data_IF_885981339141
#
_entry.id   IF_885981339141
#
_cell.length_a   1.000
_cell.length_b   1.000
_cell.length_c   1.000
_cell.angle_alpha   90.00
_cell.angle_beta   90.00
_cell.angle_gamma   90.00
#
_symmetry.space_group_name_H-M   'P 1'
#
loop_
_entity.id
_entity.type
_entity.pdbx_description
1 polymer ?
#
# COMPACT_ATOMS: atom_id res chain seq x y z
N UNK A 1 -60.26 45.82 38.41
CA UNK A 1 -58.97 46.01 38.40
C UNK A 1 -58.07 44.68 38.43
N UNK A 2 -57.49 44.41 36.99
CA UNK A 2 -55.80 44.74 37.40
C UNK A 2 -55.27 43.71 38.06
N UNK A 3 -54.64 42.40 37.62
CA UNK A 3 -53.40 42.81 36.05
C UNK A 3 -52.94 41.21 35.85
N UNK A 4 -52.80 41.04 34.49
CA UNK A 4 -51.34 40.53 33.60
C UNK A 4 -50.86 39.95 35.21
N UNK A 5 -50.39 38.67 34.31
CA UNK A 5 -49.05 37.85 34.86
C UNK A 5 -48.60 36.69 33.13
N UNK A 6 -47.87 37.48 32.12
CA UNK A 6 -46.58 37.00 31.68
C UNK A 6 -46.75 35.49 32.17
N UNK A 7 -46.85 35.26 30.37
CA UNK A 7 -45.96 34.17 29.76
C UNK A 7 -44.44 34.53 29.58
N UNK A 8 -43.73 33.11 29.93
CA UNK A 8 -42.45 33.10 30.04
C UNK A 8 -42.13 31.73 29.42
N UNK A 9 -42.39 30.91 28.47
CA UNK A 9 -41.80 30.16 26.88
C UNK A 9 -40.65 30.45 26.71
N UNK A 10 -39.53 30.20 27.45
CA UNK A 10 -38.05 29.96 27.54
C UNK A 10 -37.88 28.79 26.70
N UNK A 11 -37.88 28.78 25.12
CA UNK A 11 -37.50 27.48 24.55
C UNK A 11 -35.91 27.74 23.99
N UNK A 12 -35.22 27.50 24.80
CA UNK A 12 -33.86 27.08 24.65
C UNK A 12 -33.56 25.70 23.64
N UNK A 13 -34.32 26.15 22.29
CA UNK A 13 -33.01 25.30 21.59
C UNK A 13 -31.84 25.30 20.89
N UNK A 14 -31.06 24.18 21.92
CA UNK A 14 -29.48 24.12 21.71
C UNK A 14 -29.72 23.03 20.60
N UNK A 15 -29.87 23.69 19.19
CA UNK A 15 -29.57 22.68 18.53
C UNK A 15 -27.83 22.08 18.22
N UNK A 16 -27.95 20.93 19.50
CA UNK A 16 -26.67 20.24 19.21
C UNK A 16 -26.68 19.78 17.88
N UNK A 17 -25.72 20.61 16.74
CA UNK A 17 -25.18 19.87 15.69
C UNK A 17 -24.09 18.99 16.46
N UNK A 18 -24.88 17.86 16.19
CA UNK A 18 -23.93 16.57 16.24
C UNK A 18 -23.03 16.16 15.53
N UNK A 19 -21.24 17.06 15.04
CA UNK A 19 -20.89 16.81 13.60
C UNK A 19 -20.58 15.91 14.48
N UNK A 20 -20.93 14.60 13.51
CA UNK A 20 -20.71 12.98 13.26
C UNK A 20 -19.13 13.78 12.39
N UNK A 21 -18.09 13.67 13.24
CA UNK A 21 -16.45 13.93 12.13
C UNK A 21 -16.49 12.47 11.95
N UNK A 22 -16.80 12.14 10.79
CA UNK A 22 -16.54 10.77 10.13
C UNK A 22 -14.82 10.96 10.51
N UNK A 23 -14.34 10.00 11.40
CA UNK A 23 -13.13 9.80 11.56
C UNK A 23 -12.48 9.16 9.98
N UNK A 24 -12.13 9.92 9.20
CA UNK A 24 -11.73 9.70 7.54
C UNK A 24 -10.74 7.80 7.87
N UNK A 25 -11.28 7.18 7.11
CA UNK A 25 -10.87 5.90 7.02
C UNK A 25 -9.22 5.41 6.82
N UNK A 26 -8.58 5.33 7.27
CA UNK A 26 -7.01 4.77 7.11
C UNK A 26 -6.91 4.95 5.94
N UNK A 27 -5.77 5.48 5.57
CA UNK A 27 -5.04 5.29 4.24
C UNK A 27 -4.40 3.56 3.94
N UNK A 28 -4.72 2.87 2.47
CA UNK A 28 -4.12 1.63 2.43
C UNK A 28 -2.76 1.59 3.05
N UNK A 29 -2.20 2.38 2.84
CA UNK A 29 -0.69 2.68 3.23
C UNK A 29 -0.38 2.50 4.94
N UNK A 30 -1.07 3.40 5.26
CA UNK A 30 -1.57 3.29 6.93
C UNK A 30 -1.83 2.14 7.70
N UNK A 31 -3.02 1.42 7.07
CA UNK A 31 -3.48 -0.13 7.46
C UNK A 31 -2.10 -1.06 7.06
N UNK A 32 -1.55 -0.93 6.04
CA UNK A 32 -0.11 -1.68 5.70
C UNK A 32 0.69 -1.81 6.89
N UNK A 33 0.83 -0.45 7.55
CA UNK A 33 2.12 -0.30 8.36
C UNK A 33 1.84 -0.44 10.05
N UNK A 34 0.25 -0.30 9.60
CA UNK A 34 -0.09 -1.04 10.66
C UNK A 34 -0.15 -2.78 11.00
N UNK A 35 -0.65 -3.08 10.18
CA UNK A 35 -0.53 -4.95 9.89
C UNK A 35 0.78 -5.65 10.17
N UNK A 36 1.74 -4.69 9.83
CA UNK A 36 3.06 -5.70 9.03
C UNK A 36 4.51 -4.76 10.17
N UNK A 37 4.78 -3.52 10.88
CA UNK A 37 5.37 -3.09 11.29
C UNK A 37 5.37 -3.65 12.17
N UNK A 38 5.73 -3.98 13.31
CA UNK A 38 6.14 -4.96 14.78
C UNK A 38 7.40 -4.37 14.97
N UNK A 39 7.88 -2.99 14.94
CA UNK A 39 9.43 -2.26 15.86
C UNK A 39 10.46 -2.76 14.60
N UNK A 40 10.15 -3.77 13.66
CA UNK A 40 12.03 -3.80 13.06
C UNK A 40 12.55 -2.95 12.35
N UNK A 41 13.70 -3.13 12.34
CA UNK A 41 15.17 -2.49 11.87
C UNK A 41 15.35 -2.13 10.14
N UNK A 42 15.03 -3.49 9.96
CA UNK A 42 15.25 -3.87 8.38
C UNK A 42 14.49 -4.98 7.71
N UNK A 43 14.15 -5.31 6.55
CA UNK A 43 13.42 -5.59 5.91
C UNK A 43 14.08 -6.81 5.02
N UNK A 44 14.23 -8.10 5.03
CA UNK A 44 14.82 -9.29 4.01
C UNK A 44 14.01 -9.61 3.60
N UNK A 45 13.98 -9.41 1.77
CA UNK A 45 13.38 -9.15 0.70
C UNK A 45 13.60 -10.70 -0.08
N UNK A 46 12.54 -11.82 -0.05
CA UNK A 46 12.88 -13.10 -0.78
C UNK A 46 11.98 -12.63 -1.79
N UNK A 47 12.66 -13.24 -3.10
CA UNK A 47 11.55 -13.57 -3.80
C UNK A 47 12.08 -14.34 -4.73
N UNK A 48 10.99 -15.57 -4.77
CA UNK A 48 10.58 -17.03 -5.38
C UNK A 48 10.06 -17.02 -6.81
N UNK A 49 10.14 -17.91 -6.92
CA UNK A 49 9.27 -18.27 -8.28
C UNK A 49 9.82 -17.50 -9.31
N UNK A 50 9.66 -18.08 -10.90
CA UNK A 50 10.03 -17.70 -12.28
C UNK A 50 11.33 -17.76 -12.24
N UNK A 51 12.41 -16.71 -13.03
CA UNK A 51 13.01 -16.34 -13.02
C UNK A 51 14.53 -15.88 -12.02
N UNK A 52 13.42 -15.96 -10.81
CA UNK A 52 14.42 -15.15 -9.58
C UNK A 52 15.56 -16.21 -9.33
N UNK A 53 17.05 -15.92 -8.55
CA UNK A 53 18.01 -17.23 -8.42
C UNK A 53 17.51 -17.25 -6.63
N UNK A 54 18.30 -18.58 -7.00
CA UNK A 54 17.60 -19.22 -5.95
C UNK A 54 18.59 -18.52 -4.03
N UNK A 55 19.74 -18.18 -4.48
CA UNK A 55 20.14 -17.35 -3.22
C UNK A 55 19.04 -16.37 -2.85
N UNK A 56 18.39 -15.69 -3.44
CA UNK A 56 17.26 -14.70 -3.45
C UNK A 56 16.30 -14.94 -2.80
N UNK A 57 15.81 -16.14 -3.11
CA UNK A 57 14.59 -16.97 -2.75
C UNK A 57 14.62 -17.40 -1.09
N UNK A 58 16.43 -17.96 -0.66
CA UNK A 58 16.43 -18.52 0.27
C UNK A 58 16.91 -17.06 1.06
N UNK A 59 18.23 -16.35 1.05
CA UNK A 59 18.67 -15.94 2.16
C UNK A 59 18.20 -14.22 2.09
N UNK A 60 17.42 -13.99 1.03
CA UNK A 60 17.18 -13.18 0.82
C UNK A 60 17.58 -11.44 0.87
N UNK A 61 17.64 -10.45 0.26
CA UNK A 61 18.30 -9.18 0.24
C UNK A 61 17.73 -8.14 1.78
N UNK A 62 18.78 -7.88 2.23
CA UNK A 62 18.23 -6.44 3.43
C UNK A 62 18.58 -5.11 3.13
N UNK A 63 17.26 -4.25 3.68
CA UNK A 63 17.42 -3.50 3.49
C UNK A 63 17.05 -2.76 4.86
N UNK A 64 17.61 -1.58 5.43
CA UNK A 64 17.05 -0.73 6.15
C UNK A 64 15.78 0.03 6.20
N UNK A 65 14.92 -0.08 5.12
CA UNK A 65 13.88 0.44 4.85
C UNK A 65 12.61 -0.56 4.55
N UNK A 66 11.82 0.22 4.58
CA UNK A 66 10.54 -0.86 3.83
C UNK A 66 10.54 -0.39 2.13
N UNK A 67 10.84 0.75 1.87
CA UNK A 67 10.98 0.97 0.49
C UNK A 67 12.27 0.63 -0.25
N UNK A 68 12.33 -0.36 -0.88
CA UNK A 68 12.89 -1.05 -2.11
C UNK A 68 13.51 -0.86 -3.44
N UNK A 69 14.17 -0.66 -3.83
CA UNK A 69 14.36 -0.71 -5.80
C UNK A 69 13.07 -1.43 -6.11
N UNK A 70 12.62 -0.92 -7.38
CA UNK A 70 11.50 -1.32 -8.23
C UNK A 70 12.08 -2.68 -9.00
N UNK A 71 13.60 -2.40 -9.34
CA UNK A 71 14.30 -3.77 -10.09
C UNK A 71 14.25 -5.02 -9.50
N UNK A 72 14.59 -4.96 -7.56
CA UNK A 72 14.80 -5.61 -6.83
C UNK A 72 13.21 -6.92 -6.98
N UNK A 73 12.00 -5.63 -6.83
CA UNK A 73 10.70 -6.47 -7.30
C UNK A 73 10.54 -7.26 -8.12
N UNK A 74 10.32 -6.34 -9.22
CA UNK A 74 9.59 -6.57 -10.48
C UNK A 74 10.97 -7.38 -11.52
N UNK A 75 12.16 -7.01 -11.62
CA UNK A 75 13.06 -7.24 -12.24
C UNK A 75 12.93 -8.82 -12.68
N UNK A 76 12.54 -9.74 -12.15
CA UNK A 76 13.12 -11.25 -12.25
C UNK A 76 11.23 -11.45 -12.82
N UNK A 77 10.51 -10.47 -13.28
CA UNK A 77 9.11 -10.67 -13.66
C UNK A 77 9.22 -10.51 -15.41
N UNK A 78 8.64 -10.55 -16.20
CA UNK A 78 8.17 -9.82 -17.59
C UNK A 78 7.87 -9.18 -17.99
N UNK A 79 8.32 -8.16 -16.62
CA UNK A 79 7.74 -6.69 -16.47
C UNK A 79 8.90 -5.66 -17.05
N UNK A 80 8.34 -4.95 -17.88
CA UNK A 80 9.90 -3.69 -18.40
C UNK A 80 9.59 -2.71 -17.33
N UNK A 81 10.73 -2.01 -16.77
CA UNK A 81 11.24 -0.81 -15.98
C UNK A 81 11.90 -0.05 -16.30
N UNK A 82 10.86 1.29 -17.29
CA UNK A 82 11.24 2.21 -18.22
C UNK A 82 10.95 3.86 -16.79
N UNK A 83 11.96 4.73 -16.81
CA UNK A 83 12.13 6.00 -16.38
C UNK A 83 12.13 6.79 -17.31
N UNK A 84 10.82 8.18 -17.34
CA UNK A 84 11.09 8.97 -18.17
C UNK A 84 10.93 10.66 -17.09
N UNK A 85 12.27 10.84 -17.58
CA UNK A 85 13.12 11.96 -17.10
C UNK A 85 12.15 13.76 -17.59
N UNK A 86 11.74 13.45 -18.08
CA UNK A 86 10.72 14.86 -18.29
C UNK A 86 10.05 14.64 -17.93
N UNK A 87 8.87 13.44 -18.12
CA UNK A 87 7.82 13.60 -17.20
C UNK A 87 7.85 13.43 -15.43
N UNK A 88 9.23 13.03 -14.97
CA UNK A 88 8.73 12.24 -13.76
C UNK A 88 8.45 11.37 -13.44
N UNK A 89 7.94 10.25 -14.39
CA UNK A 89 7.32 8.90 -14.37
C UNK A 89 8.36 7.90 -14.26
N UNK A 90 8.77 6.99 -13.34
CA UNK A 90 8.79 5.59 -13.71
C UNK A 90 7.46 4.69 -14.27
N UNK A 91 7.61 3.75 -14.81
CA UNK A 91 6.64 2.67 -15.76
C UNK A 91 7.41 1.37 -15.06
N UNK A 92 6.17 0.67 -14.78
CA UNK A 92 6.37 -0.75 -14.47
C UNK A 92 5.62 -1.43 -15.66
N UNK A 93 5.73 -1.85 -16.59
CA UNK A 93 4.42 -2.03 -17.93
C UNK A 93 4.71 -4.11 -17.59
N UNK A 94 3.68 -4.70 -18.02
CA UNK A 94 3.55 -5.87 -18.26
C UNK A 94 2.02 -6.42 -18.52
N UNK A 95 2.32 -7.43 -19.42
CA UNK A 95 1.12 -8.14 -20.05
C UNK A 95 0.45 -6.59 -20.96
N UNK A 96 0.88 -6.16 -21.62
CA UNK A 96 0.17 -4.75 -21.77
C UNK A 96 -0.61 -3.46 -21.09
N UNK A 97 -0.49 -3.91 -19.59
CA UNK A 97 -0.75 -2.98 -18.55
C UNK A 97 0.14 -2.22 -18.63
N UNK A 98 0.25 -1.20 -17.84
CA UNK A 98 1.10 -0.11 -16.86
C UNK A 98 0.73 0.36 -15.56
N UNK A 99 1.62 0.17 -14.41
CA UNK A 99 1.69 0.93 -13.29
C UNK A 99 3.05 1.98 -13.33
N UNK A 100 2.13 3.13 -13.25
CA UNK A 100 2.59 4.48 -13.35
C UNK A 100 3.23 5.19 -12.17
N UNK A 101 4.45 5.13 -11.77
CA UNK A 101 5.18 6.02 -10.30
C UNK A 101 5.05 7.40 -10.69
N UNK A 102 4.17 8.56 -10.38
CA UNK A 102 4.78 9.52 -10.83
C UNK A 102 5.01 10.30 -10.21
N UNK A 103 6.62 11.07 -9.56
CA UNK A 103 7.28 11.78 -8.73
C UNK A 103 6.99 13.24 -9.13
N UNK A 104 6.44 13.91 -10.28
CA UNK A 104 5.80 15.11 -10.14
C UNK A 104 4.69 15.66 -9.28
N UNK A 105 4.82 16.87 -8.87
CA UNK A 105 3.71 17.07 -8.61
C UNK A 105 2.33 17.32 -8.95
N UNK A 106 2.03 17.61 -10.07
CA UNK A 106 0.88 17.47 -10.76
C UNK A 106 0.18 16.05 -10.73
N UNK A 107 -1.10 16.02 -10.62
CA UNK A 107 -1.84 14.50 -10.81
C UNK A 107 -1.48 14.15 -12.31
N UNK A 108 -1.26 12.74 -12.55
CA UNK A 108 -1.80 11.92 -13.62
C UNK A 108 -2.80 11.47 -13.92
N UNK A 109 -3.73 11.54 -14.92
CA UNK A 109 -4.75 11.05 -15.85
C UNK A 109 -4.13 9.65 -16.35
N UNK A 110 -4.86 8.48 -15.70
CA UNK A 110 -4.40 7.44 -15.77
C UNK A 110 -5.53 7.26 -17.45
N UNK A 111 -4.93 6.14 -18.19
CA UNK A 111 -5.13 6.17 -19.77
C UNK A 111 -5.87 4.55 -19.57
N UNK A 112 -6.63 4.29 -20.28
CA UNK A 112 -7.33 2.49 -20.47
C UNK A 112 -5.39 1.70 -19.87
N UNK A 113 -5.74 0.91 -19.17
CA UNK A 113 -4.75 0.04 -18.91
C UNK A 113 -3.84 0.46 -18.00
N UNK A 114 -3.51 1.75 -17.66
CA UNK A 114 -2.90 2.31 -16.88
C UNK A 114 -3.16 2.40 -15.29
N UNK A 115 -2.62 2.41 -14.24
CA UNK A 115 -2.30 2.19 -12.62
C UNK A 115 -1.69 3.52 -12.17
N UNK A 116 -2.06 4.35 -11.71
CA UNK A 116 -1.30 5.65 -10.96
C UNK A 116 -1.11 4.69 -9.47
N UNK A 117 -0.04 4.78 -9.35
CA UNK A 117 0.48 4.45 -7.73
C UNK A 117 -0.19 5.88 -6.71
N UNK A 118 -0.39 5.85 -5.74
CA UNK A 118 -0.56 6.72 -4.80
C UNK A 118 1.14 7.24 -4.64
N UNK A 119 1.27 8.55 -4.23
CA UNK A 119 3.17 8.93 -4.46
C UNK A 119 3.24 9.07 -3.14
N UNK A 120 2.92 8.32 -1.79
CA UNK A 120 3.00 8.13 -0.76
C UNK A 120 3.57 6.89 -0.56
N UNK A 121 3.69 6.06 -1.85
CA UNK A 121 3.86 4.65 -1.14
C UNK A 121 4.98 4.44 -2.57
N UNK A 122 5.90 5.75 -2.63
CA UNK A 122 7.10 5.76 -3.87
C UNK A 122 7.76 6.85 -3.21
N UNK A 123 9.40 6.47 -3.25
CA UNK A 123 10.32 7.86 -2.90
C UNK A 123 11.32 7.50 -4.39
N UNK A 124 12.27 8.52 -4.49
CA UNK A 124 13.33 8.27 -5.29
C UNK A 124 15.03 8.76 -4.16
N UNK A 125 15.73 7.22 -4.35
CA UNK A 125 16.56 7.44 -3.31
C UNK A 125 17.99 6.98 -3.99
N UNK A 126 18.69 8.39 -3.95
CA UNK A 126 19.99 7.75 -4.89
C UNK A 126 19.83 7.59 -5.96
N UNK A 127 19.07 7.96 -6.58
CA UNK A 127 18.78 8.43 -8.31
C UNK A 127 17.91 6.76 -8.71
N UNK A 128 17.33 6.19 -7.84
CA UNK A 128 16.69 4.80 -7.54
C UNK A 128 15.12 4.80 -7.01
N UNK A 129 14.57 4.69 -8.22
CA UNK A 129 12.57 4.52 -7.79
C UNK A 129 12.32 2.96 -6.74
N UNK A 130 12.04 4.08 -6.03
CA UNK A 130 11.41 2.62 -4.46
C UNK A 130 10.18 3.13 -4.60
N UNK A 131 10.03 1.71 -3.93
CA UNK A 131 8.57 1.32 -3.87
C UNK A 131 7.88 0.80 -2.23
N UNK A 132 7.18 1.77 -1.64
CA UNK A 132 6.78 0.91 -0.31
C UNK A 132 6.52 -0.70 0.14
N UNK A 133 7.35 -1.40 -0.01
CA UNK A 133 7.16 -2.91 0.19
C UNK A 133 6.14 -3.29 1.26
N UNK A 134 5.60 -2.87 2.03
CA UNK A 134 4.70 -2.99 3.30
C UNK A 134 3.50 -3.08 2.18
N UNK A 135 2.69 -2.03 1.82
CA UNK A 135 2.03 -1.72 0.96
C UNK A 135 1.46 -2.77 0.06
N UNK A 136 2.38 -3.20 -0.99
CA UNK A 136 2.05 -4.28 -2.05
C UNK A 136 2.15 -5.61 -1.17
N UNK A 137 3.24 -5.34 -0.26
CA UNK A 137 2.37 -6.89 0.45
C UNK A 137 1.27 -7.10 1.17
N UNK A 138 0.85 -6.26 1.60
CA UNK A 138 -0.40 -5.90 2.46
C UNK A 138 -1.58 -6.11 1.37
N UNK A 139 -1.47 -5.77 -0.01
CA UNK A 139 -2.26 -5.61 -1.23
C UNK A 139 -2.61 -7.46 -2.07
N UNK A 140 -1.15 -7.59 -2.41
CA UNK A 140 -0.68 -8.74 -2.63
C UNK A 140 -0.97 -10.30 -1.56
N UNK A 141 -1.25 -9.78 -0.25
CA UNK A 141 -1.48 -10.94 0.80
C UNK A 141 -1.84 -12.24 0.53
N UNK A 142 -1.29 -13.40 0.88
CA UNK A 142 -2.14 -14.10 -0.11
C UNK A 142 -3.09 -14.66 1.05
N UNK A 143 -3.14 -14.28 2.31
CA UNK A 143 -4.50 -14.57 3.02
C UNK A 143 -4.87 -13.20 3.61
N UNK A 144 -5.24 -11.93 2.74
CA UNK A 144 -5.28 -10.49 2.74
C UNK A 144 -6.77 -10.54 3.18
N UNK A 145 -7.88 -10.92 3.39
CA UNK A 145 -8.96 -11.28 3.45
C UNK A 145 -9.50 -12.19 4.83
N UNK A 146 -8.34 -12.91 5.49
CA UNK A 146 -8.30 -13.94 7.05
C UNK A 146 -7.66 -12.85 7.96
N UNK A 147 -8.47 -12.87 9.01
CA UNK A 147 -8.13 -12.10 10.22
C UNK A 147 -7.12 -13.10 10.78
N UNK A 148 -6.50 -12.66 12.16
CA UNK A 148 -5.70 -13.88 13.15
C UNK A 148 -6.21 -15.13 13.76
N UNK A 149 -7.69 -14.80 13.70
CA UNK A 149 -9.06 -15.51 14.44
C UNK A 149 -9.61 -16.89 13.09
N UNK A 150 -8.85 -16.54 12.00
CA UNK A 150 -9.18 -17.19 11.06
C UNK A 150 -10.90 -16.75 10.25
N UNK A 151 -11.33 -15.99 10.50
CA UNK A 151 -12.44 -15.35 9.73
C UNK A 151 -12.07 -14.48 8.70
N UNK A 152 -12.82 -14.30 7.92
CA UNK A 152 -12.77 -13.50 6.73
C UNK A 152 -13.67 -12.20 6.96
N UNK A 153 -12.57 -11.79 6.41
CA UNK A 153 -13.05 -9.96 6.43
C UNK A 153 -12.93 -9.44 5.41
N UNK A 154 -13.63 -8.20 5.01
CA UNK A 154 -13.40 -7.63 3.48
C UNK A 154 -12.87 -6.23 3.84
N UNK A 155 -11.80 -6.15 2.67
CA UNK A 155 -10.93 -4.97 2.84
C UNK A 155 -11.04 -4.72 1.31
N UNK A 156 -12.22 -4.00 1.24
CA UNK A 156 -13.08 -4.01 -0.37
C UNK A 156 -11.59 -2.99 -1.22
N UNK A 157 -11.17 -1.89 -0.20
CA UNK A 157 -10.54 -1.11 -1.46
C UNK A 157 -8.88 -1.93 -1.73
N UNK A 158 -8.20 -2.66 -0.61
CA UNK A 158 -7.46 -3.76 -0.56
C UNK A 158 -7.84 -4.77 -2.43
N UNK A 159 -8.89 -5.64 -2.23
CA UNK A 159 -9.12 -6.45 -2.94
C UNK A 159 -9.19 -5.19 -4.85
N UNK A 160 -9.59 -4.63 -4.36
CA UNK A 160 -9.57 -3.37 -5.60
C UNK A 160 -8.39 -3.04 -5.99
N UNK A 161 -7.26 -2.86 -5.21
CA UNK A 161 -5.99 -2.75 -5.83
C UNK A 161 -5.39 -3.69 -6.21
N UNK A 162 -5.37 -5.12 -5.16
CA UNK A 162 -5.41 -6.34 -5.67
C UNK A 162 -5.59 -6.95 -7.26
N UNK A 163 -6.87 -6.80 -7.47
CA UNK A 163 -7.55 -6.76 -8.81
C UNK A 163 -6.77 -5.70 -9.98
N UNK A 164 -6.52 -4.60 -9.20
CA UNK A 164 -5.59 -3.43 -10.17
C UNK A 164 -4.22 -3.87 -10.69
N UNK A 165 -3.85 -4.37 -9.84
CA UNK A 165 -1.93 -4.72 -9.72
C UNK A 165 -1.79 -6.60 -10.23
N UNK A 166 -2.92 -7.26 -10.33
CA UNK A 166 -2.96 -8.75 -11.21
C UNK A 166 -1.84 -8.81 -12.15
N UNK A 167 -1.74 -7.63 -13.40
CA UNK A 167 -0.83 -7.64 -14.09
C UNK A 167 0.99 -7.48 -13.68
N UNK A 168 0.92 -7.27 -12.63
CA UNK A 168 2.23 -6.86 -12.43
C UNK A 168 3.04 -8.72 -12.20
N UNK A 169 2.54 -9.31 -12.42
CA UNK A 169 3.48 -10.83 -12.24
C UNK A 169 3.68 -11.27 -11.34
N UNK A 170 3.37 -11.23 -9.66
CA UNK A 170 3.25 -11.31 -8.39
C UNK A 170 2.31 -12.44 -8.32
N UNK A 171 2.21 -13.24 -7.92
CA UNK A 171 1.12 -14.49 -7.28
C UNK A 171 0.40 -14.25 -6.25
N UNK A 172 1.49 -14.10 -5.18
CA UNK A 172 1.08 -13.44 -3.46
C UNK A 172 2.39 -12.92 -3.17
N UNK A 173 1.93 -12.53 -1.95
CA UNK A 173 3.49 -12.20 -0.63
C UNK A 173 2.97 -12.13 0.75
N UNK A 174 4.01 -12.81 1.28
CA UNK A 174 3.77 -13.01 2.88
C UNK A 174 4.83 -12.01 3.75
N UNK A 175 4.84 -11.98 4.73
CA UNK A 175 5.68 -11.71 6.15
C UNK A 175 5.21 -12.42 7.04
N UNK A 176 7.28 -12.69 7.50
CA UNK A 176 7.34 -13.25 8.67
C UNK A 176 8.27 -12.65 9.33
N UNK A 177 7.75 -11.75 10.81
CA UNK A 177 8.78 -10.43 11.27
C UNK A 177 9.49 -12.11 12.48
N UNK A 178 10.70 -11.35 12.32
CA UNK A 178 11.86 -11.72 13.30
C UNK A 178 12.19 -11.06 14.40
N UNK A 179 11.55 -11.44 15.43
CA UNK A 179 11.20 -10.03 16.37
C UNK A 179 12.58 -9.60 17.12
N UNK A 180 13.62 -11.42 17.40
CA UNK A 180 15.11 -11.02 18.31
C UNK A 180 16.32 -10.46 17.65
N UNK A 181 15.69 -10.41 16.11
CA UNK A 181 17.12 -10.08 15.30
C UNK A 181 16.57 -8.24 14.70
N UNK A 182 14.93 -8.14 14.78
CA UNK A 182 14.31 -7.04 14.59
C UNK A 182 14.24 -6.88 13.07
N UNK A 183 14.10 -7.65 12.52
CA UNK A 183 14.41 -7.90 11.17
C UNK A 183 12.35 -8.48 10.57
N UNK A 184 12.06 -7.91 8.86
CA UNK A 184 11.11 -8.38 8.50
C UNK A 184 11.30 -9.11 7.41
N UNK A 185 11.19 -10.11 7.39
CA UNK A 185 10.99 -11.01 6.36
C UNK A 185 9.62 -10.71 5.26
N UNK A 186 9.93 -10.42 4.34
CA UNK A 186 8.85 -10.49 3.43
C UNK A 186 9.28 -11.54 1.32
N UNK A 187 8.36 -12.51 1.43
CA UNK A 187 8.41 -12.88 0.86
C UNK A 187 7.23 -12.83 -0.54
N UNK A 188 7.86 -12.54 -1.60
CA UNK A 188 7.13 -12.34 -2.66
C UNK A 188 7.17 -13.77 -3.60
N UNK A 189 6.16 -14.15 -4.21
CA UNK A 189 6.26 -15.50 -5.33
C UNK A 189 5.79 -15.28 -6.43
N UNK A 190 6.62 -15.42 -7.11
CA UNK A 190 6.35 -15.09 -8.68
C UNK A 190 5.66 -16.52 -9.52
N UNK A 191 5.02 -16.67 -10.31
CA UNK A 191 4.50 -17.14 -11.15
C UNK A 191 5.44 -18.27 -11.56
#
# INVERSE_FOLDING_TARGET
>A
MKKFVCVLALVIGLATMSSSAFAADLSLRTRADQVISMGEKTIVLHVGGGKAPKDIAIEGTEYTSKFVPLREVFGYTSSTIKWDGKSKIATVANNGKKLLLNFFANPVIPKAGEVVAPRTWIKMQNGQTMIDLYVLTYILHRYGNVNIDGEIYKDIEREEWNKKLDFLGIQYSEWVPELKAGKMHIYVTLP
#
